data_IF_341320172837
#
_entry.id   IF_341320172837
#
_cell.length_a   1.000
_cell.length_b   1.000
_cell.length_c   1.000
_cell.angle_alpha   90.00
_cell.angle_beta   90.00
_cell.angle_gamma   90.00
#
_symmetry.space_group_name_H-M   'P 1'
#
loop_
_entity.id
_entity.type
_entity.pdbx_description
1 polymer ?
#
# COMPACT_ATOMS: atom_id res chain seq x y z
N UNK A 1 5.48 7.02 -11.88
CA UNK A 1 5.09 5.51 -12.07
C UNK A 1 3.63 5.34 -11.61
N UNK A 2 4.50 5.38 -10.02
CA UNK A 2 3.03 5.10 -9.06
C UNK A 2 2.48 5.56 -9.10
N UNK A 3 2.51 7.07 -8.96
CA UNK A 3 1.32 7.94 -9.09
C UNK A 3 0.53 8.28 -10.48
N UNK A 4 1.04 7.63 -11.52
CA UNK A 4 0.28 7.52 -12.64
C UNK A 4 -0.24 6.27 -12.76
N UNK A 5 -0.02 5.23 -12.02
CA UNK A 5 -0.77 4.01 -11.74
C UNK A 5 -2.04 4.25 -10.77
N UNK A 6 -1.92 4.92 -9.60
CA UNK A 6 -2.95 5.86 -8.70
C UNK A 6 -4.05 6.63 -9.58
N UNK A 7 -3.72 7.31 -10.22
CA UNK A 7 -4.03 8.38 -10.55
C UNK A 7 -5.07 7.93 -12.57
N UNK A 8 -4.45 7.09 -12.69
CA UNK A 8 -4.77 6.54 -14.28
C UNK A 8 -5.43 4.96 -14.04
N UNK A 9 -4.81 4.35 -13.55
CA UNK A 9 -5.33 3.28 -13.18
C UNK A 9 -6.67 2.73 -12.46
N UNK A 10 -7.63 2.42 -12.80
CA UNK A 10 -9.36 1.49 -12.21
C UNK A 10 -8.68 0.62 -11.27
N UNK A 11 -8.12 0.97 -10.30
CA UNK A 11 -7.54 -0.39 -9.34
C UNK A 11 -9.09 -1.17 -8.86
N UNK A 12 -10.45 -0.43 -8.69
CA UNK A 12 -11.38 -0.45 -8.10
C UNK A 12 -11.33 -1.34 -9.73
N UNK A 13 -12.03 -2.53 -9.09
CA UNK A 13 -12.89 -4.07 -10.05
C UNK A 13 -11.51 -4.97 -10.27
N UNK A 14 -10.41 -4.60 -10.13
CA UNK A 14 -9.49 -5.44 -10.35
C UNK A 14 -9.44 -6.91 -9.14
N UNK A 15 -9.20 -8.18 -9.99
CA UNK A 15 -8.56 -8.95 -8.83
C UNK A 15 -7.59 -8.56 -8.45
N UNK A 16 -7.30 -9.66 -6.68
CA UNK A 16 -6.31 -9.27 -6.07
C UNK A 16 -5.29 -10.20 -7.06
N UNK A 17 -5.08 -10.91 -8.00
CA UNK A 17 -3.88 -11.07 -8.96
C UNK A 17 -3.63 -10.35 -10.08
N UNK A 18 -4.53 -9.47 -10.43
CA UNK A 18 -4.36 -8.97 -11.32
C UNK A 18 -3.79 -7.12 -10.91
N UNK A 19 -4.16 -6.82 -9.29
CA UNK A 19 -3.43 -6.01 -8.81
C UNK A 19 -1.80 -6.29 -8.59
N UNK A 20 -1.61 -7.55 -7.83
CA UNK A 20 -0.29 -8.21 -7.93
C UNK A 20 0.40 -8.38 -9.13
N UNK A 21 0.16 -8.43 -10.12
CA UNK A 21 0.47 -8.65 -11.66
C UNK A 21 0.90 -7.25 -11.98
N UNK A 22 0.18 -6.26 -11.32
CA UNK A 22 0.06 -4.91 -12.04
C UNK A 22 1.28 -3.94 -10.76
N UNK A 23 1.41 -4.47 -9.79
CA UNK A 23 1.82 -3.77 -8.98
C UNK A 23 3.25 -4.50 -8.27
N UNK A 24 3.39 -5.54 -8.52
CA UNK A 24 4.06 -6.37 -7.34
C UNK A 24 3.71 -6.85 -6.75
N UNK A 25 4.61 -8.00 -6.35
CA UNK A 25 3.97 -8.21 -4.19
C UNK A 25 4.18 -7.10 -3.27
N UNK A 26 3.27 -6.82 -2.35
CA UNK A 26 3.72 -5.86 -1.39
C UNK A 26 5.29 -6.68 -0.65
N UNK A 27 5.93 -5.63 -0.34
CA UNK A 27 7.37 -6.09 0.44
C UNK A 27 6.31 -6.35 2.32
N UNK A 28 5.83 -5.46 2.07
CA UNK A 28 4.94 -5.85 3.60
C UNK A 28 3.90 -6.25 3.67
N UNK A 29 3.98 -7.92 3.52
CA UNK A 29 2.33 -8.79 3.83
C UNK A 29 2.21 -8.41 5.10
N UNK A 30 1.78 -7.77 5.22
CA UNK A 30 0.99 -7.08 6.65
C UNK A 30 -0.74 -6.99 5.85
N UNK A 31 -1.27 -8.48 6.05
CA UNK A 31 -2.51 -8.77 6.50
C UNK A 31 -3.00 -8.54 7.14
N UNK A 32 -4.00 -7.06 7.22
CA UNK A 32 -4.56 -6.69 7.85
C UNK A 32 -5.89 -6.98 7.47
N UNK A 33 -6.39 -8.65 7.30
CA UNK A 33 -7.30 -9.21 6.97
C UNK A 33 -8.21 -8.89 5.12
N UNK A 34 -9.09 -7.81 5.24
CA UNK A 34 -9.61 -7.86 3.52
C UNK A 34 -8.52 -6.62 2.41
N UNK A 35 -7.55 -6.50 3.37
CA UNK A 35 -6.84 -5.58 2.59
C UNK A 35 -5.00 -5.58 2.40
N UNK A 36 -4.56 -5.40 1.78
CA UNK A 36 -3.37 -5.41 1.35
C UNK A 36 -2.27 -3.57 1.36
N UNK A 37 -1.37 -3.68 2.02
CA UNK A 37 -0.19 -2.25 1.95
C UNK A 37 0.93 -2.86 1.26
N UNK A 38 1.33 -1.62 0.53
CA UNK A 38 2.11 -1.16 -0.04
C UNK A 38 3.30 -0.03 0.10
N UNK A 39 4.40 0.15 0.46
CA UNK A 39 5.19 1.25 1.12
C UNK A 39 5.51 1.88 -0.26
N UNK A 40 5.34 3.21 -0.14
CA UNK A 40 5.25 3.99 -1.16
C UNK A 40 6.85 4.69 -1.11
N UNK A 41 7.02 4.96 -0.19
CA UNK A 41 8.13 5.96 0.37
C UNK A 41 8.31 5.44 1.56
N UNK A 42 9.50 5.04 2.37
CA UNK A 42 9.64 5.11 3.78
C UNK A 42 11.02 5.87 4.08
N UNK A 43 10.91 6.86 4.48
CA UNK A 43 12.24 7.71 5.70
C UNK A 43 13.01 7.07 6.18
N UNK A 44 14.27 6.49 6.32
CA UNK A 44 14.46 5.73 7.32
C UNK A 44 15.38 6.82 8.10
N UNK A 45 15.97 6.88 9.15
CA UNK A 45 16.69 7.57 10.33
C UNK A 45 17.79 6.60 9.75
N UNK A 46 18.51 6.99 11.11
CA UNK A 46 19.82 6.05 11.31
C UNK A 46 19.73 4.79 10.93
N UNK A 47 18.74 3.63 11.88
CA UNK A 47 18.19 2.31 11.51
C UNK A 47 17.10 1.85 11.42
N UNK A 48 16.36 2.79 11.93
CA UNK A 48 14.26 2.79 12.08
C UNK A 48 13.73 3.47 11.23
N UNK A 49 12.73 3.15 10.84
CA UNK A 49 12.32 3.77 9.81
C UNK A 49 11.27 5.23 10.44
N UNK A 50 11.20 6.35 10.31
CA UNK A 50 10.95 7.50 11.17
C UNK A 50 9.80 7.67 10.21
N UNK A 51 9.30 7.87 9.40
CA UNK A 51 8.27 8.18 7.94
C UNK A 51 7.62 7.50 7.00
N UNK A 52 7.23 7.72 6.60
CA UNK A 52 6.38 7.12 5.39
C UNK A 52 4.86 7.32 4.94
N UNK A 53 4.73 6.73 3.44
CA UNK A 53 3.28 6.76 2.99
C UNK A 53 3.27 5.31 2.20
N UNK A 54 2.09 4.69 2.71
CA UNK A 54 1.75 3.55 1.61
C UNK A 54 0.65 3.48 1.47
N UNK A 55 0.34 2.89 0.30
CA UNK A 55 -0.89 2.58 -0.37
C UNK A 55 -2.20 1.33 0.14
N UNK A 56 -3.01 1.72 0.97
CA UNK A 56 -3.74 0.57 1.31
C UNK A 56 -4.93 0.18 0.26
N UNK A 57 -4.72 -0.73 -0.53
CA UNK A 57 -6.23 -1.27 -1.38
C UNK A 57 -6.88 -2.24 -0.59
N UNK A 58 -8.20 -2.06 -0.21
CA UNK A 58 -9.38 -2.87 0.15
C UNK A 58 -9.66 -3.82 -0.70
N UNK A 59 -10.12 -5.12 -0.11
CA UNK A 59 -10.57 -6.16 -1.18
C UNK A 59 -12.46 -6.28 -0.79
N UNK A 60 -12.91 -7.24 -1.23
CA UNK A 60 -14.49 -7.75 -0.90
C UNK A 60 -14.09 -9.55 -0.33
N UNK A 61 -14.80 -9.82 -0.02
CA UNK A 61 -14.93 -11.55 0.30
C UNK A 61 -14.72 -12.39 -1.18
N UNK A 62 -15.16 -11.67 -2.57
CA UNK A 62 -15.00 -12.35 -3.64
C UNK A 62 -13.30 -11.45 -4.33
N UNK A 63 -12.26 -11.33 -3.34
CA UNK A 63 -11.11 -10.66 -3.58
C UNK A 63 -11.11 -9.90 -4.52
N UNK A 64 -12.25 -8.82 -4.80
CA UNK A 64 -12.24 -7.89 -5.82
C UNK A 64 -11.92 -6.47 -5.52
N UNK A 65 -10.87 -5.40 -5.57
CA UNK A 65 -10.46 -4.43 -5.27
C UNK A 65 -11.68 -3.74 -4.84
N UNK A 66 -12.07 -3.22 -4.11
CA UNK A 66 -13.27 -1.89 -3.69
C UNK A 66 -13.16 -0.73 -3.98
N UNK A 67 -11.52 -0.51 -3.30
CA UNK A 67 -11.17 1.27 -3.80
C UNK A 67 -9.57 0.94 -3.26
N UNK A 68 -9.12 2.19 -3.06
CA UNK A 68 -7.24 2.62 -2.23
C UNK A 68 -7.56 3.44 -1.11
N UNK A 69 -6.54 3.24 -0.36
CA UNK A 69 -6.30 5.01 0.46
C UNK A 69 -4.35 4.97 0.24
N UNK A 70 -4.44 6.46 0.04
CA UNK A 70 -2.98 6.76 0.42
C UNK A 70 -2.96 7.24 1.70
N UNK A 71 -2.32 6.87 2.69
CA UNK A 71 -2.15 7.17 4.10
C UNK A 71 -0.41 7.34 4.41
N UNK A 72 0.09 8.25 4.77
CA UNK A 72 1.21 9.16 5.46
C UNK A 72 0.96 8.56 6.86
N UNK A 73 2.16 7.82 7.51
CA UNK A 73 2.58 7.60 8.53
C UNK A 73 4.04 8.11 9.51
N UNK A 74 3.43 7.94 10.82
CA UNK A 74 5.28 8.72 11.13
C UNK A 74 5.51 7.79 12.74
N UNK A 75 7.01 7.46 12.74
CA UNK A 75 7.11 6.49 13.91
C UNK A 75 7.09 7.51 15.15
N UNK A 76 6.45 7.28 16.03
CA UNK A 76 6.41 8.04 17.03
C UNK A 76 7.84 7.78 18.09
N UNK A 77 8.71 7.21 17.48
CA UNK A 77 9.81 6.61 18.42
C UNK A 77 10.77 6.94 17.69
N UNK A 78 11.02 7.75 16.61
CA UNK A 78 12.04 8.05 15.78
C UNK A 78 12.27 9.15 15.76
N UNK A 79 11.78 10.08 17.35
CA UNK A 79 12.58 11.06 17.85
C UNK A 79 13.38 10.94 19.49
N UNK A 80 13.56 9.85 19.75
CA UNK A 80 14.43 9.61 20.99
C UNK A 80 15.86 9.56 20.58
#
# INVERSE_FOLDING_TARGET
MLIDLIKHHQIKGLAYKQVIDSLGEPENYQDKGDSIIYDIVVDYGYLDPKSGTYLAIGFNKDSIATGYKVMKWKNRHANE
#
